data_IF_005486546495
#
_entry.id   IF_005486546495
#
_cell.length_a   1.000
_cell.length_b   1.000
_cell.length_c   1.000
_cell.angle_alpha   90.00
_cell.angle_beta   90.00
_cell.angle_gamma   90.00
#
_symmetry.space_group_name_H-M   'P 1'
#
loop_
_entity.id
_entity.type
_entity.pdbx_description
1 polymer ?
#
# COMPACT_ATOMS: atom_id res chain seq x y z
N UNK A 1 -9.73 10.04 -14.07
CA UNK A 1 -8.93 9.98 -13.40
C UNK A 1 -7.82 9.41 -13.67
N UNK A 2 -7.19 9.09 -14.58
CA UNK A 2 -5.99 8.64 -15.46
C UNK A 2 -5.16 9.83 -15.80
N UNK A 3 -5.67 10.85 -16.35
CA UNK A 3 -5.11 12.49 -16.74
C UNK A 3 -4.55 12.76 -14.51
N UNK A 4 -5.38 12.66 -14.00
CA UNK A 4 -5.75 13.10 -12.51
C UNK A 4 -4.42 12.63 -11.93
N UNK A 5 -4.30 11.28 -12.07
CA UNK A 5 -2.91 10.35 -11.67
C UNK A 5 -1.79 11.12 -12.06
N UNK A 6 -1.84 11.09 -13.99
CA UNK A 6 -0.15 11.39 -14.42
C UNK A 6 -0.02 12.34 -13.77
N UNK A 7 -0.85 13.17 -14.14
CA UNK A 7 -0.96 15.05 -13.32
C UNK A 7 0.19 15.08 -12.40
N UNK A 8 -0.84 14.04 -11.06
CA UNK A 8 0.38 14.43 -10.03
C UNK A 8 1.12 13.56 -9.62
N UNK A 9 1.54 12.61 -10.62
CA UNK A 9 2.98 11.73 -10.70
C UNK A 9 4.11 12.70 -11.46
N UNK A 10 3.06 13.88 -12.40
CA UNK A 10 4.84 14.94 -12.85
C UNK A 10 5.21 15.70 -12.12
N UNK A 11 3.93 16.20 -11.16
CA UNK A 11 4.12 16.89 -10.08
C UNK A 11 5.44 16.20 -9.26
N UNK A 12 4.83 14.96 -8.54
CA UNK A 12 5.99 14.40 -7.87
C UNK A 12 7.50 14.31 -8.28
N UNK A 13 6.97 14.06 -9.41
CA UNK A 13 8.56 13.49 -10.13
C UNK A 13 9.53 14.94 -10.27
N UNK A 14 8.93 15.97 -10.36
CA UNK A 14 9.69 17.24 -9.92
C UNK A 14 10.29 17.51 -8.54
N UNK A 15 8.94 17.53 -7.99
CA UNK A 15 8.96 17.47 -6.22
C UNK A 15 10.27 16.29 -6.01
N UNK A 16 10.53 15.01 -6.57
CA UNK A 16 11.44 14.53 -6.46
C UNK A 16 13.31 15.05 -6.75
N UNK A 17 13.05 15.20 -8.23
CA UNK A 17 13.94 16.60 -8.48
C UNK A 17 14.63 17.56 -7.81
N UNK A 18 13.54 18.32 -7.56
CA UNK A 18 13.62 19.22 -6.15
C UNK A 18 13.90 18.49 -4.60
N UNK A 19 13.98 17.66 -4.30
CA UNK A 19 14.79 16.48 -2.85
C UNK A 19 15.92 16.39 -3.55
N UNK A 20 15.97 16.08 -5.04
CA UNK A 20 17.72 15.41 -4.79
C UNK A 20 18.87 16.55 -5.17
N UNK A 21 17.72 18.15 -5.65
CA UNK A 21 19.12 19.39 -5.79
C UNK A 21 19.27 19.50 -4.11
N UNK A 22 18.38 19.55 -3.62
CA UNK A 22 18.88 20.12 -2.04
C UNK A 22 19.79 19.25 -1.33
N UNK A 23 19.68 17.30 -1.64
CA UNK A 23 20.01 16.72 -0.97
C UNK A 23 21.73 16.90 -1.45
N UNK A 24 21.78 16.87 -2.84
CA UNK A 24 23.13 17.56 -3.59
C UNK A 24 23.65 18.80 -2.38
N UNK A 25 23.00 20.14 -2.20
CA UNK A 25 23.08 21.12 -1.39
C UNK A 25 23.17 20.70 -0.07
N UNK A 26 23.37 19.84 0.63
CA UNK A 26 23.07 19.13 1.97
C UNK A 26 24.30 19.03 2.32
N UNK A 27 25.14 18.97 1.20
CA UNK A 27 27.02 18.50 1.51
C UNK A 27 27.20 20.41 1.69
N UNK A 28 26.27 21.50 1.72
CA UNK A 28 27.40 22.71 1.76
C UNK A 28 27.06 22.96 3.90
N UNK A 29 26.27 22.20 4.34
CA UNK A 29 26.12 22.71 5.90
C UNK A 29 24.79 22.29 6.42
N UNK A 30 24.64 22.54 7.61
CA UNK A 30 23.71 22.08 8.17
C UNK A 30 21.86 22.43 7.77
N UNK A 31 21.96 24.18 7.61
CA UNK A 31 21.09 24.51 6.59
C UNK A 31 20.45 24.00 5.83
N UNK A 32 21.03 23.51 4.74
CA UNK A 32 20.54 22.88 3.76
C UNK A 32 19.83 21.28 3.92
N UNK A 33 20.75 20.91 5.13
CA UNK A 33 20.45 19.61 5.57
C UNK A 33 19.07 19.45 6.01
N UNK A 34 19.15 20.85 6.93
CA UNK A 34 17.59 20.56 7.45
C UNK A 34 16.35 21.11 6.16
N UNK A 35 17.00 21.55 5.64
CA UNK A 35 15.60 21.81 4.28
C UNK A 35 15.72 20.46 3.58
N UNK A 36 16.34 19.68 3.25
CA UNK A 36 16.58 18.50 2.51
C UNK A 36 15.51 17.52 3.27
N UNK A 37 15.74 17.32 4.70
CA UNK A 37 15.12 16.18 5.44
C UNK A 37 13.91 16.62 5.21
N UNK A 38 13.25 18.15 5.54
CA UNK A 38 11.83 18.70 5.06
C UNK A 38 11.20 18.00 4.14
N UNK A 39 12.03 18.40 2.90
CA UNK A 39 11.23 18.67 1.39
C UNK A 39 11.18 16.85 1.25
N UNK A 40 11.90 16.12 1.78
CA UNK A 40 11.63 15.15 1.73
C UNK A 40 10.72 14.55 2.28
N UNK A 41 10.91 14.56 3.86
CA UNK A 41 9.57 14.42 4.14
C UNK A 41 7.91 14.54 3.49
N UNK A 42 7.85 16.02 3.05
CA UNK A 42 6.68 16.20 1.66
C UNK A 42 6.55 15.42 0.96
N UNK A 43 7.92 15.66 0.24
CA UNK A 43 7.73 14.56 -0.60
C UNK A 43 7.12 13.16 -0.89
N UNK A 44 7.80 12.40 0.41
CA UNK A 44 7.61 11.15 0.38
C UNK A 44 6.09 11.09 1.15
N UNK A 45 5.49 12.15 2.23
CA UNK A 45 4.04 12.10 2.08
C UNK A 45 2.53 12.37 0.59
N UNK A 46 3.68 13.14 0.34
CA UNK A 46 2.51 13.59 -0.63
C UNK A 46 2.75 11.92 -2.19
N UNK A 47 4.09 11.21 -2.24
CA UNK A 47 4.06 9.93 -2.68
C UNK A 47 3.28 9.05 -2.72
N UNK A 48 3.10 9.17 -1.08
CA UNK A 48 2.26 8.15 -0.45
C UNK A 48 0.79 8.67 -0.44
N UNK A 49 -0.05 9.64 -0.86
CA UNK A 49 -1.40 9.80 -1.23
C UNK A 49 -1.39 9.88 -2.53
N UNK A 50 -0.46 10.38 -3.77
CA UNK A 50 -0.60 10.29 -4.93
C UNK A 50 -0.74 8.38 -5.34
N UNK A 51 0.26 8.12 -4.63
CA UNK A 51 0.31 6.27 -4.82
C UNK A 51 -0.79 5.50 -4.29
N UNK A 52 -1.72 6.08 -3.78
CA UNK A 52 -2.80 5.74 -3.19
C UNK A 52 -4.04 5.69 -3.88
N UNK A 53 -3.94 6.88 -4.54
CA UNK A 53 -5.66 6.75 -5.56
C UNK A 53 -5.13 5.65 -6.63
N UNK A 54 -4.41 5.09 -7.33
CA UNK A 54 -4.68 4.53 -8.22
C UNK A 54 -5.32 2.99 -7.61
N UNK A 55 -5.08 2.38 -6.39
CA UNK A 55 -5.09 1.33 -5.50
C UNK A 55 -6.59 1.61 -5.03
N UNK A 56 -7.51 3.24 -4.46
CA UNK A 56 -8.95 3.00 -4.10
C UNK A 56 -9.24 2.67 -5.60
N UNK A 57 -8.90 3.40 -6.61
CA UNK A 57 -9.82 3.22 -8.07
C UNK A 57 -9.40 1.58 -8.31
N UNK A 58 -8.30 0.92 -9.01
CA UNK A 58 -8.89 -0.49 -9.18
C UNK A 58 -9.56 -1.27 -7.74
N UNK A 59 -9.13 -0.77 -6.55
CA UNK A 59 -10.68 -1.23 -5.42
C UNK A 59 -11.61 -1.58 -5.73
N UNK A 60 -12.02 0.10 -6.07
CA UNK A 60 -13.67 -0.13 -6.13
C UNK A 60 -14.33 -0.11 -7.62
N UNK A 61 -13.13 -0.02 -8.58
CA UNK A 61 -13.39 -0.59 -10.28
C UNK A 61 -13.34 -2.63 -9.78
N UNK A 62 -13.25 -2.90 -9.10
CA UNK A 62 -12.94 -4.55 -9.38
C UNK A 62 -14.25 -4.79 -8.85
N UNK A 63 -14.41 -4.28 -7.76
CA UNK A 63 -16.00 -4.32 -7.27
C UNK A 63 -17.18 -4.45 -8.10
N UNK A 64 -17.06 -3.13 -8.58
CA UNK A 64 -18.04 -3.21 -9.41
C UNK A 64 -17.89 -3.94 -11.23
N UNK A 65 -16.77 -4.53 -11.58
CA UNK A 65 -16.91 -5.31 -12.59
C UNK A 65 -17.30 -6.62 -11.73
N UNK A 66 -17.49 -7.16 -10.91
CA UNK A 66 -17.44 -8.30 -10.53
C UNK A 66 -19.22 -8.33 -10.48
N UNK A 67 -19.78 -7.48 -9.59
CA UNK A 67 -21.13 -7.31 -9.33
C UNK A 67 -21.97 -6.69 -10.52
N UNK A 68 -21.21 -6.36 -11.45
CA UNK A 68 -22.41 -6.32 -13.27
C UNK A 68 -22.06 -7.48 -13.79
N UNK A 69 -21.08 -8.39 -13.83
CA UNK A 69 -20.88 -9.58 -14.71
C UNK A 69 -21.33 -10.56 -13.53
N UNK A 70 -21.92 -11.08 -12.48
CA UNK A 70 -22.65 -11.63 -12.22
C UNK A 70 -24.39 -11.00 -12.16
N UNK A 71 -24.29 -9.87 -12.06
CA UNK A 71 -25.79 -8.83 -13.14
C UNK A 71 -26.57 -9.25 -13.85
N UNK A 72 -25.77 -9.10 -14.80
CA UNK A 72 -25.90 -9.43 -16.24
C UNK A 72 -25.65 -10.83 -17.19
N UNK A 73 -24.99 -11.62 -15.73
CA UNK A 73 -24.62 -13.06 -16.55
C UNK A 73 -23.48 -12.52 -17.16
N UNK A 74 -23.18 -11.57 -17.52
CA UNK A 74 -22.04 -11.95 -18.79
C UNK A 74 -21.27 -12.47 -18.78
N UNK A 75 -20.63 -13.85 -18.21
CA UNK A 75 -19.42 -14.61 -17.95
C UNK A 75 -18.44 -14.15 -17.56
N UNK A 76 -17.95 -15.19 -16.64
CA UNK A 76 -16.47 -14.92 -16.11
C UNK A 76 -15.46 -14.32 -16.87
N UNK A 77 -15.14 -14.26 -18.50
CA UNK A 77 -14.59 -13.49 -19.32
C UNK A 77 -14.32 -12.74 -19.03
N UNK A 78 -14.72 -11.53 -19.04
CA UNK A 78 -14.64 -9.91 -17.56
C UNK A 78 -13.87 -9.40 -17.00
N UNK A 79 -14.23 -10.42 -15.92
CA UNK A 79 -13.22 -10.96 -14.69
C UNK A 79 -11.98 -11.56 -14.59
N UNK A 80 -11.92 -12.38 -15.75
CA UNK A 80 -10.77 -12.97 -16.31
C UNK A 80 -9.64 -11.58 -17.38
N UNK A 81 -10.11 -10.81 -17.68
CA UNK A 81 -9.67 -10.05 -18.78
C UNK A 81 -9.04 -9.17 -17.83
N UNK A 82 -9.92 -8.51 -16.38
CA UNK A 82 -9.83 -7.27 -16.21
C UNK A 82 -8.27 -7.77 -14.59
N UNK A 83 -8.26 -8.97 -14.28
CA UNK A 83 -7.41 -9.80 -13.73
C UNK A 83 -6.27 -9.80 -14.18
N UNK A 84 -6.26 -10.58 -15.24
CA UNK A 84 -4.52 -11.10 -16.00
C UNK A 84 -3.70 -9.39 -16.32
N UNK A 85 -4.76 -8.23 -17.03
CA UNK A 85 -4.47 -6.95 -17.07
C UNK A 85 -3.79 -6.60 -15.49
N UNK A 86 -4.41 -6.30 -14.79
CA UNK A 86 -4.14 -5.52 -13.33
C UNK A 86 -3.23 -6.16 -12.39
N UNK A 87 -3.14 -7.77 -12.25
CA UNK A 87 -2.37 -8.40 -11.54
C UNK A 87 -1.47 -9.10 -12.05
N UNK A 88 -0.95 -8.96 -13.66
CA UNK A 88 0.06 -9.46 -14.07
C UNK A 88 1.08 -8.69 -14.52
N UNK A 89 0.87 -7.17 -15.25
CA UNK A 89 1.61 -6.16 -15.18
C UNK A 89 2.09 -4.82 -14.56
N UNK A 90 0.45 -4.52 -13.97
CA UNK A 90 0.58 -3.31 -13.85
C UNK A 90 1.00 -3.26 -12.22
N UNK A 91 0.06 -3.82 -11.21
CA UNK A 91 -0.08 -3.88 -9.84
C UNK A 91 1.52 -3.56 -9.55
N UNK A 92 2.65 -4.70 -9.49
CA UNK A 92 3.96 -4.26 -9.09
C UNK A 92 4.29 -3.02 -9.24
N UNK A 93 4.04 -2.61 -10.57
CA UNK A 93 4.55 -0.74 -10.66
C UNK A 93 3.58 -0.04 -9.21
N UNK A 94 2.77 -0.47 -9.22
CA UNK A 94 1.87 0.41 -8.27
C UNK A 94 2.66 0.04 -6.74
N UNK A 95 3.37 -0.63 -6.62
CA UNK A 95 3.62 -1.15 -5.26
C UNK A 95 5.14 -1.24 -4.78
N UNK A 96 6.01 -1.02 -6.39
CA UNK A 96 7.28 -0.65 -6.21
C UNK A 96 7.43 0.81 -5.77
N UNK A 97 6.87 1.67 -6.74
CA UNK A 97 7.26 3.09 -6.11
C UNK A 97 6.63 3.25 -4.75
N UNK A 98 5.85 3.45 -4.33
CA UNK A 98 5.79 3.65 -2.72
C UNK A 98 6.78 2.75 -1.85
N UNK A 99 7.04 1.81 -2.24
CA UNK A 99 8.15 0.94 -1.31
C UNK A 99 9.06 1.68 -1.27
N UNK A 100 10.09 1.66 -2.87
CA UNK A 100 11.10 1.72 -2.86
C UNK A 100 11.41 3.40 -2.17
N UNK A 101 10.20 4.24 -2.53
CA UNK A 101 10.73 6.06 -1.58
C UNK A 101 10.28 5.59 -0.18
N UNK A 102 9.91 4.68 0.33
CA UNK A 102 9.85 4.11 1.57
C UNK A 102 11.25 3.57 2.37
N UNK A 103 11.93 3.01 1.35
CA UNK A 103 12.75 2.56 1.59
C UNK A 103 14.03 3.79 1.51
N UNK A 104 14.42 4.50 0.35
CA UNK A 104 14.72 5.80 0.44
C UNK A 104 14.67 6.36 1.50
N UNK A 105 13.69 6.79 1.91
CA UNK A 105 13.71 7.65 3.25
C UNK A 105 14.36 7.36 4.34
N UNK A 106 14.00 5.68 4.38
CA UNK A 106 14.92 5.14 5.76
C UNK A 106 16.52 5.42 5.65
N UNK A 107 16.85 4.67 4.17
CA UNK A 107 18.13 4.80 4.42
C UNK A 107 19.12 6.30 4.53
N UNK A 108 18.54 7.63 4.30
CA UNK A 108 18.47 8.55 4.33
C UNK A 108 19.30 8.93 5.42
N UNK A 109 18.26 8.45 6.72
CA UNK A 109 18.97 8.96 8.05
C UNK A 109 19.60 7.65 8.50
N UNK A 110 19.36 6.90 7.94
CA UNK A 110 20.45 5.49 8.18
C UNK A 110 21.78 6.06 7.75
N UNK A 111 22.14 7.02 6.44
CA UNK A 111 23.03 7.39 5.87
C UNK A 111 23.49 8.65 7.00
N UNK A 112 22.76 9.43 7.19
CA UNK A 112 23.27 10.48 8.40
C UNK A 112 23.91 10.04 9.29
N UNK A 113 23.89 8.99 9.82
CA UNK A 113 24.26 8.24 10.79
C UNK A 113 25.07 7.02 10.97
N UNK A 114 25.78 7.20 9.65
CA UNK A 114 26.87 6.49 9.55
C UNK A 114 26.77 4.77 9.44
N UNK A 115 25.52 4.44 9.84
CA UNK A 115 24.51 2.99 9.94
C UNK A 115 24.86 2.09 8.36
N UNK A 116 24.68 2.67 7.41
CA UNK A 116 24.99 2.40 6.10
C UNK A 116 26.01 3.05 4.80
N UNK A 117 26.33 2.23 3.76
CA UNK A 117 27.11 2.97 3.36
C UNK A 117 26.45 4.39 2.18
N UNK A 118 27.15 5.84 2.22
CA UNK A 118 26.39 6.49 1.85
C UNK A 118 25.41 6.59 0.20
N UNK A 119 26.44 6.34 -0.43
CA UNK A 119 25.59 5.72 -1.97
C UNK A 119 24.37 4.98 -1.49
N UNK A 120 23.81 4.48 -0.44
CA UNK A 120 22.59 3.40 -0.40
C UNK A 120 21.45 4.26 -0.35
N UNK A 121 21.73 5.84 -0.22
CA UNK A 121 20.57 6.16 -0.03
C UNK A 121 20.28 6.59 -1.48
N UNK A 122 21.47 7.50 -2.37
CA UNK A 122 21.14 7.88 -3.37
C UNK A 122 21.06 6.92 -4.11
N UNK A 123 21.21 5.82 -4.04
CA UNK A 123 20.59 4.55 -5.20
C UNK A 123 18.99 4.47 -4.99
N UNK A 124 18.59 4.24 -4.14
CA UNK A 124 17.60 3.83 -3.92
C UNK A 124 16.32 5.45 -4.80
N UNK A 125 17.22 6.55 -3.95
CA UNK A 125 16.21 7.85 -4.68
C UNK A 125 16.08 7.17 -6.10
N UNK A 126 16.97 7.10 -6.90
CA UNK A 126 16.98 6.89 -8.38
C UNK A 126 16.05 5.95 -8.43
N UNK A 127 16.11 4.62 -7.72
CA UNK A 127 15.06 3.37 -8.16
C UNK A 127 13.74 3.99 -7.60
N UNK A 128 13.68 5.10 -6.65
CA UNK A 128 12.48 5.66 -6.50
C UNK A 128 11.83 6.54 -7.77
N UNK A 129 12.88 7.36 -8.26
CA UNK A 129 12.47 8.58 -9.13
C UNK A 129 12.18 7.21 -10.69
N UNK A 130 13.07 6.33 -10.73
CA UNK A 130 12.84 5.15 -11.69
C UNK A 130 11.12 4.17 -11.72
N UNK A 131 11.07 4.20 -10.86
CA UNK A 131 9.76 3.40 -10.55
C UNK A 131 8.62 4.26 -10.31
N UNK A 132 9.07 5.45 -9.96
CA UNK A 132 7.54 6.55 -9.92
C UNK A 132 7.44 6.49 -11.74
N UNK A 133 8.64 6.89 -12.52
CA UNK A 133 8.23 6.82 -13.98
C UNK A 133 7.56 5.79 -15.18
N UNK A 134 7.78 4.61 -14.36
CA UNK A 134 7.52 3.52 -14.84
C UNK A 134 5.89 3.15 -14.51
N UNK A 135 5.54 3.93 -13.06
CA UNK A 135 4.40 3.87 -12.62
C UNK A 135 3.41 4.79 -13.61
N UNK A 136 3.88 6.06 -13.65
CA UNK A 136 3.58 7.02 -14.50
C UNK A 136 3.44 7.07 -16.26
N UNK A 137 3.88 6.27 -16.51
CA UNK A 137 3.44 5.68 -17.61
C UNK A 137 3.08 4.31 -17.78
N UNK A 138 2.94 3.53 -16.73
CA UNK A 138 1.69 1.96 -16.92
C UNK A 138 0.57 2.72 -16.29
N UNK A 139 0.58 2.48 -15.34
CA UNK A 139 -0.75 2.72 -14.55
C UNK A 139 -1.41 3.73 -15.54
N UNK A 140 -1.80 4.89 -15.95
CA UNK A 140 -2.87 5.23 -16.63
C UNK A 140 -3.24 4.56 -17.45
N UNK A 141 -2.60 3.57 -18.57
CA UNK A 141 -2.83 2.83 -19.43
C UNK A 141 -3.89 1.74 -18.75
N UNK A 142 -3.35 0.93 -17.57
CA UNK A 142 -4.17 0.37 -16.94
C UNK A 142 -5.52 0.97 -16.55
N UNK A 143 -5.45 2.16 -15.97
CA UNK A 143 -6.86 3.05 -15.43
C UNK A 143 -7.96 3.23 -16.67
N UNK A 144 -7.18 3.32 -18.19
CA UNK A 144 -7.94 3.75 -19.00
C UNK A 144 -8.30 2.74 -19.89
N UNK A 145 -7.66 1.32 -20.12
CA UNK A 145 -8.43 -0.15 -20.23
C UNK A 145 -9.51 -0.77 -19.17
N UNK A 146 -9.47 -0.62 -18.17
CA UNK A 146 -10.17 -0.74 -16.48
C UNK A 146 -11.62 0.18 -17.32
N UNK A 147 -11.60 1.22 -17.46
CA UNK A 147 -12.70 2.05 -17.87
C UNK A 147 -13.12 2.00 -19.36
N UNK A 148 -12.38 1.70 -20.02
CA UNK A 148 -12.78 1.30 -21.37
C UNK A 148 -13.79 -0.27 -21.26
N UNK A 149 -13.33 -1.08 -20.25
CA UNK A 149 -13.59 -2.64 -19.95
C UNK A 149 -14.89 -2.31 -19.13
N UNK A 150 -15.22 -1.30 -18.13
CA UNK A 150 -16.42 -0.48 -17.48
C UNK A 150 -17.02 -0.76 -18.78
N UNK A 151 -16.81 0.37 -19.89
CA UNK A 151 -17.83 1.11 -20.99
C UNK A 151 -18.48 0.05 -21.31
N UNK A 152 -17.61 -1.01 -21.89
CA UNK A 152 -17.70 -1.96 -22.77
C UNK A 152 -18.57 -3.02 -22.04
N UNK A 153 -18.25 -3.49 -21.09
CA UNK A 153 -19.56 -4.25 -20.28
C UNK A 153 -20.99 -3.52 -19.86
N UNK A 154 -20.98 -2.04 -20.14
CA UNK A 154 -22.04 -1.39 -19.77
C UNK A 154 -23.13 -0.88 -21.15
N UNK A 155 -22.44 -0.70 -21.85
CA UNK A 155 -22.95 -0.87 -23.66
C UNK A 155 -23.65 -2.44 -24.07
N UNK A 156 -22.61 -3.41 -23.72
CA UNK A 156 -23.59 -4.50 -24.13
C UNK A 156 -24.36 -5.03 -22.72
N UNK A 157 -24.41 -5.33 -21.98
CA UNK A 157 -25.12 -5.75 -20.75
C UNK A 157 -26.37 -4.74 -20.06
N UNK A 158 -25.91 -3.75 -20.37
CA UNK A 158 -26.72 -2.67 -19.74
C UNK A 158 -27.39 -2.91 -17.95
N UNK A 159 -26.12 -2.32 -16.89
CA UNK A 159 -26.56 -3.03 -15.69
C UNK A 159 -27.17 -2.19 -15.12
N UNK A 160 -27.94 -2.76 -14.15
CA UNK A 160 -28.85 -1.87 -13.07
C UNK A 160 -28.61 -0.47 -12.68
N UNK A 161 -30.36 0.07 -12.81
CA UNK A 161 -29.73 1.50 -12.60
C UNK A 161 -29.37 1.67 -11.31
N UNK A 162 -28.48 2.65 -10.98
CA UNK A 162 -28.22 3.01 -9.38
C UNK A 162 -29.70 3.29 -8.46
N UNK A 163 -29.87 2.75 -7.40
CA UNK A 163 -30.89 2.70 -6.55
C UNK A 163 -32.41 2.11 -6.94
N UNK A 164 -31.84 0.82 -7.90
CA UNK A 164 -32.85 0.30 -8.12
C UNK A 164 -33.05 -1.15 -7.17
N UNK A 165 -33.97 -1.95 -6.73
CA UNK A 165 -33.94 -3.22 -5.71
C UNK A 165 -33.05 -3.96 -6.74
N UNK A 166 -33.06 -4.18 -7.89
CA UNK A 166 -31.81 -4.96 -8.56
C UNK A 166 -30.43 -4.85 -8.15
N UNK A 167 -30.08 -3.66 -8.24
CA UNK A 167 -29.06 -3.22 -7.77
C UNK A 167 -28.98 -3.52 -6.27
N UNK A 168 -29.57 -3.37 -5.42
CA UNK A 168 -29.62 -3.38 -4.33
C UNK A 168 -29.30 -5.15 -3.83
N UNK A 169 -29.79 -5.80 -4.21
CA UNK A 169 -30.06 -7.30 -4.58
C UNK A 169 -28.68 -7.83 -4.73
N UNK A 170 -27.76 -7.04 -5.62
CA UNK A 170 -26.85 -7.32 -6.48
C UNK A 170 -25.68 -6.83 -4.96
N UNK A 171 -25.76 -5.91 -5.33
CA UNK A 171 -24.61 -5.39 -3.31
C UNK A 171 -25.03 -6.44 -2.39
N UNK A 172 -25.99 -6.78 -2.03
CA UNK A 172 -25.87 -7.87 -1.39
C UNK A 172 -25.65 -8.77 -1.49
N UNK A 173 -26.03 -9.09 -2.89
CA UNK A 173 -24.65 -10.92 -3.29
C UNK A 173 -23.55 -10.73 -3.07
N UNK A 174 -23.16 -9.71 -3.26
CA UNK A 174 -21.90 -9.17 -3.83
C UNK A 174 -21.30 -9.21 -2.28
N UNK A 175 -22.04 -8.72 -1.59
CA UNK A 175 -21.41 -8.48 0.20
C UNK A 175 -21.81 -9.97 0.96
N UNK A 176 -22.25 -10.93 0.09
CA UNK A 176 -22.54 -12.07 0.74
C UNK A 176 -21.54 -13.09 0.29
N UNK A 177 -20.81 -12.66 -1.09
CA UNK A 177 -19.56 -13.15 -1.50
C UNK A 177 -18.53 -13.10 -0.85
N UNK A 178 -18.23 -11.55 -0.68
CA UNK A 178 -17.37 -11.39 0.08
C UNK A 178 -16.83 -11.63 1.12
N UNK A 179 -15.80 -11.78 1.16
CA UNK A 179 -14.97 -12.29 2.26
C UNK A 179 -15.52 -11.49 3.83
N UNK A 180 -15.73 -12.34 4.85
CA UNK A 180 -16.42 -11.73 6.07
C UNK A 180 -15.47 -10.67 7.17
N UNK A 181 -16.39 -9.88 6.78
CA UNK A 181 -15.86 -8.83 7.29
C UNK A 181 -14.64 -8.72 8.39
N UNK A 182 -14.67 -9.59 9.10
CA UNK A 182 -13.80 -9.91 10.14
C UNK A 182 -12.17 -10.57 9.61
N UNK A 183 -12.38 -11.51 8.46
CA UNK A 183 -11.44 -11.82 8.05
C UNK A 183 -10.90 -10.45 7.16
N UNK A 184 -11.88 -9.87 6.38
CA UNK A 184 -10.83 -8.72 5.74
C UNK A 184 -9.93 -7.72 6.60
N UNK A 185 -10.60 -7.51 7.74
CA UNK A 185 -9.65 -6.53 8.43
C UNK A 185 -8.72 -7.74 9.39
N UNK A 186 -9.01 -9.13 9.30
CA UNK A 186 -7.23 -9.48 9.81
C UNK A 186 -6.26 -9.37 9.14
N UNK A 187 -6.45 -9.12 7.66
CA UNK A 187 -5.22 -8.84 6.66
C UNK A 187 -4.66 -7.04 6.60
N UNK A 188 -5.89 -6.72 6.81
CA UNK A 188 -5.42 -5.05 7.31
C UNK A 188 -4.92 -4.98 8.25
N UNK A 189 -5.02 -5.77 9.83
CA UNK A 189 -4.41 -5.77 11.03
C UNK A 189 -3.15 -6.97 10.60
N UNK A 190 -2.84 -7.43 10.12
CA UNK A 190 -1.24 -8.00 9.68
C UNK A 190 -0.75 -7.16 9.25
N UNK A 191 -1.16 -6.16 8.39
CA UNK A 191 -0.62 -5.10 7.35
C UNK A 191 0.11 -4.23 8.28
N UNK A 192 -1.02 -4.00 9.34
CA UNK A 192 -0.48 -2.57 9.87
C UNK A 192 0.53 -3.38 10.82
N UNK A 193 0.30 -4.14 11.59
CA UNK A 193 1.63 -4.75 12.56
C UNK A 193 2.83 -4.72 11.79
N UNK A 194 2.87 -4.72 10.36
CA UNK A 194 4.22 -4.24 9.76
C UNK A 194 4.90 -3.04 9.85
N UNK A 195 3.71 -2.60 9.48
CA UNK A 195 3.56 -0.88 9.05
C UNK A 195 3.60 0.24 10.86
N UNK A 196 3.54 -0.77 11.98
CA UNK A 196 4.21 -0.20 12.61
C UNK A 196 5.18 0.00 13.35
N UNK A 197 5.75 -1.15 12.99
CA UNK A 197 7.82 -1.32 13.35
C UNK A 197 8.80 -0.45 11.80
N UNK A 198 7.40 -0.45 10.41
CA UNK A 198 8.46 0.49 9.75
C UNK A 198 8.31 1.57 9.71
N UNK A 199 7.04 2.13 10.68
CA UNK A 199 7.46 3.78 11.26
C UNK A 199 7.88 4.18 12.44
N UNK A 200 8.27 2.88 13.45
CA UNK A 200 9.21 3.35 14.17
C UNK A 200 10.37 3.19 13.69
N UNK A 201 11.20 2.17 12.76
CA UNK A 201 12.24 2.07 12.50
C UNK A 201 12.51 3.32 11.51
N UNK A 202 11.33 4.22 10.59
CA UNK A 202 11.64 5.39 10.10
C UNK A 202 12.04 6.69 11.37
N UNK A 203 10.97 6.58 12.34
CA UNK A 203 11.31 7.70 13.24
C UNK A 203 12.57 7.40 13.84
N UNK A 204 13.16 6.20 14.31
CA UNK A 204 14.34 5.84 14.95
C UNK A 204 15.20 6.35 13.89
N UNK A 205 15.47 5.96 12.85
CA UNK A 205 16.37 5.89 12.07
C UNK A 205 16.78 7.18 10.81
N UNK A 206 15.18 7.52 10.45
CA UNK A 206 14.96 8.21 9.38
C UNK A 206 14.81 10.19 9.66
N UNK A 207 14.53 10.13 11.20
CA UNK A 207 14.68 11.47 11.66
C UNK A 207 15.40 11.86 13.04
N UNK A 208 16.26 12.83 13.11
CA UNK A 208 17.02 13.45 14.14
C UNK A 208 16.17 13.70 15.37
N UNK A 209 15.17 14.84 15.46
CA UNK A 209 14.77 14.84 16.72
C UNK A 209 13.94 13.86 17.36
N UNK A 210 13.59 12.27 16.75
CA UNK A 210 12.87 11.45 17.36
C UNK A 210 13.69 10.04 17.46
N UNK A 211 15.35 10.12 17.22
CA UNK A 211 16.25 9.24 17.44
C UNK A 211 15.83 8.64 18.47
N UNK A 212 15.42 8.76 19.67
CA UNK A 212 15.23 8.44 21.16
C UNK A 212 13.64 7.78 21.37
N UNK A 213 12.82 7.91 20.15
CA UNK A 213 12.11 7.35 20.70
C UNK A 213 11.60 5.65 21.11
N UNK A 214 11.00 5.12 22.15
CA UNK A 214 11.38 3.93 22.42
C UNK A 214 10.81 3.32 21.17
N UNK A 215 11.28 2.00 20.99
CA UNK A 215 10.66 0.59 20.28
C UNK A 215 9.52 -0.13 20.93
N UNK A 216 9.44 -0.12 22.41
CA UNK A 216 8.12 -0.88 22.75
C UNK A 216 6.79 -0.27 22.71
N UNK A 217 6.41 1.09 22.62
CA UNK A 217 5.00 1.29 22.05
C UNK A 217 4.33 0.77 20.67
N UNK A 218 5.82 0.62 19.61
CA UNK A 218 5.24 0.68 18.03
C UNK A 218 5.31 -1.45 18.08
N UNK A 219 6.50 -1.88 19.23
CA UNK A 219 6.30 -3.00 19.29
C UNK A 219 5.37 -3.84 20.19
N UNK A 220 4.88 -3.33 20.97
CA UNK A 220 3.66 -3.70 21.64
C UNK A 220 2.63 -3.55 20.47
N UNK A 221 2.26 -2.53 19.79
CA UNK A 221 1.53 -1.72 18.97
C UNK A 221 1.04 -3.43 17.56
N UNK A 222 2.51 -3.55 17.00
CA UNK A 222 2.69 -4.62 16.34
C UNK A 222 2.44 -6.01 16.37
N UNK A 223 2.94 -6.46 18.07
CA UNK A 223 2.90 -7.28 18.46
C UNK A 223 0.86 -8.06 18.41
N UNK A 224 0.09 -6.96 19.17
CA UNK A 224 -0.82 -6.95 19.07
C UNK A 224 -1.77 -7.03 18.02
N UNK A 225 -1.56 -6.33 16.93
CA UNK A 225 -1.86 -6.42 15.71
C UNK A 225 -1.82 -7.60 15.06
N UNK A 226 -0.65 -8.11 15.08
CA UNK A 226 -0.14 -9.57 14.23
C UNK A 226 -1.05 -10.59 14.65
N UNK A 227 -0.95 -10.88 16.26
CA UNK A 227 -2.11 -11.81 17.53
C UNK A 227 -3.31 -11.53 16.94
N UNK A 228 -3.87 -10.52 16.71
CA UNK A 228 -5.24 -10.21 16.29
C UNK A 228 -5.48 -10.68 15.22
N UNK A 229 -5.14 -10.24 14.24
CA UNK A 229 -4.62 -10.67 12.58
C UNK A 229 -4.78 -11.80 12.29
N UNK A 230 -3.21 -12.83 12.84
CA UNK A 230 -3.65 -14.32 13.00
C UNK A 230 -4.66 -14.79 13.12
N UNK A 231 -5.23 -14.62 14.37
CA UNK A 231 -6.53 -15.31 15.46
C UNK A 231 -7.98 -15.11 14.52
N UNK A 232 -7.61 -13.71 14.12
CA UNK A 232 -9.16 -13.69 12.66
C UNK A 232 -8.70 -13.94 11.88
N UNK A 233 -7.49 -14.19 11.22
CA UNK A 233 -7.89 -14.76 10.35
C UNK A 233 -8.12 -16.53 9.71
N UNK A 234 -7.49 -16.69 11.13
CA UNK A 234 -8.12 -18.17 11.33
C UNK A 234 -9.19 -19.08 11.70
N UNK A 235 -9.84 -17.75 12.25
CA UNK A 235 -11.13 -18.04 12.85
C UNK A 235 -12.18 -17.93 11.81
N UNK A 236 -12.16 -16.72 11.08
CA UNK A 236 -13.20 -16.46 9.53
C UNK A 236 -12.68 -16.81 8.54
N UNK A 237 -11.54 -17.56 8.38
CA UNK A 237 -11.11 -18.30 7.41
C UNK A 237 -12.48 -18.98 6.39
N UNK A 238 -12.55 -18.24 5.20
CA UNK A 238 -14.07 -18.74 4.31
C UNK A 238 -13.66 -20.10 4.14
N UNK A 239 -12.89 -20.91 4.07
CA UNK A 239 -12.63 -22.23 3.63
C UNK A 239 -12.68 -23.38 4.48
N UNK A 240 -11.78 -22.91 5.70
CA UNK A 240 -11.32 -23.40 6.71
C UNK A 240 -11.86 -22.97 8.21
N UNK A 241 -13.11 -22.38 8.73
CA UNK A 241 -12.80 -21.91 9.70
C UNK A 241 -12.28 -22.55 10.64
N UNK A 242 -10.94 -22.48 11.78
CA UNK A 242 -10.91 -22.62 12.75
C UNK A 242 -12.00 -22.27 14.58
N UNK A 243 -11.86 -23.28 15.14
CA UNK A 243 -12.37 -23.29 16.59
C UNK A 243 -11.53 -22.31 17.26
N UNK A 244 -12.11 -21.56 17.94
CA UNK A 244 -11.24 -20.33 18.74
C UNK A 244 -9.90 -21.00 19.40
N UNK A 245 -10.04 -21.83 20.25
CA UNK A 245 -8.57 -22.61 20.50
C UNK A 245 -7.85 -22.75 19.94
N UNK A 246 -8.47 -23.58 18.30
CA UNK A 246 -7.30 -23.67 17.49
C UNK A 246 -6.55 -22.47 16.27
N UNK A 247 -7.37 -21.43 16.34
CA UNK A 247 -7.44 -20.04 15.77
C UNK A 247 -6.16 -19.17 16.27
N UNK A 248 -6.62 -19.35 18.21
CA UNK A 248 -5.67 -18.13 19.01
C UNK A 248 -4.61 -19.14 19.64
N UNK A 249 -4.12 -19.91 19.56
CA UNK A 249 -3.44 -20.88 20.16
C UNK A 249 -1.98 -20.43 19.37
N UNK A 250 -1.70 -20.73 18.32
CA UNK A 250 -0.84 -20.50 17.19
C UNK A 250 -0.36 -19.18 17.42
N UNK A 251 -1.69 -17.83 17.37
CA UNK A 251 -1.54 -16.72 17.17
C UNK A 251 -0.61 -15.96 17.94
N UNK A 252 -1.27 -16.60 18.84
CA UNK A 252 -0.28 -15.95 20.57
C UNK A 252 0.97 -16.86 20.82
N UNK A 253 1.46 -17.80 20.28
CA UNK A 253 2.96 -18.30 20.04
C UNK A 253 3.85 -17.60 19.10
N UNK A 254 2.78 -17.16 17.98
CA UNK A 254 4.13 -16.32 16.86
C UNK A 254 3.87 -14.91 17.85
N UNK A 255 2.89 -14.32 18.58
CA UNK A 255 2.96 -12.90 19.27
C UNK A 255 3.98 -13.01 20.07
N UNK A 256 4.11 -14.64 20.92
CA UNK A 256 5.16 -14.15 22.21
C UNK A 256 6.55 -14.69 21.23
N UNK A 257 6.41 -15.29 20.24
CA UNK A 257 8.06 -15.12 19.77
C UNK A 257 8.27 -13.50 18.97
N UNK A 258 7.29 -12.94 18.27
CA UNK A 258 7.58 -11.50 18.40
C UNK A 258 8.12 -10.58 18.95
N UNK A 259 7.44 -11.00 20.39
CA UNK A 259 7.57 -10.36 21.39
C UNK A 259 9.32 -10.08 21.80
N UNK A 260 9.87 -11.73 21.98
CA UNK A 260 10.72 -12.05 22.06
C UNK A 260 12.12 -12.05 21.58
N UNK A 261 11.73 -11.93 19.90
CA UNK A 261 12.48 -11.35 18.68
C UNK A 261 12.13 -9.47 18.89
N UNK A 262 11.76 -9.07 19.26
CA UNK A 262 11.83 -7.24 19.68
C UNK A 262 12.53 -7.20 20.85
N UNK A 263 12.85 -8.05 21.45
CA UNK A 263 13.68 -7.94 22.62
C UNK A 263 15.17 -8.19 22.39
N UNK A 264 15.32 -8.55 21.36
CA UNK A 264 17.02 -9.28 20.95
C UNK A 264 17.30 -7.70 20.31
N UNK A 265 16.17 -6.48 19.80
CA UNK A 265 16.53 -5.29 19.14
C UNK A 265 16.79 -4.24 20.09
N UNK A 266 15.79 -4.28 21.28
CA UNK A 266 16.47 -3.45 22.23
C UNK A 266 17.48 -3.28 23.30
#
# INVERSE_FOLDING_TARGET
>A
MATIYRALSTALLLLWGYVLSTGLAAADGTPALAWHLNVGLVATLVAGAVQSLPFAYFLGTHFWVKAWVRACQAGDEWEQRQRLWMKGNEYPWMYIAPFVTALGAIAGGMAETGRIHHLVHPILILAAMGSQVMAMLRVPRAMLRNSALMDELAELHQPPKPDTPEMEALLEAEQAVALPPMFQLSRVLLLFSVQSLLLWSYLRWGTDGYRRVPLLPFGVASVALLVLGLGLNARFDPDHPASPARSWAPALLAGVAAAAALTVVL
#
